data_IF_745429783039
#
_entry.id   IF_745429783039
#
_cell.length_a   1.000
_cell.length_b   1.000
_cell.length_c   1.000
_cell.angle_alpha   90.00
_cell.angle_beta   90.00
_cell.angle_gamma   90.00
#
_symmetry.space_group_name_H-M   'P 1'
#
loop_
_entity.id
_entity.type
_entity.pdbx_description
1 polymer ?
#
# COMPACT_ATOMS: atom_id res chain seq x y z
N UNK A 1 -42.78 0.14 41.47
CA UNK A 1 -41.51 -0.08 41.42
C UNK A 1 -41.07 -1.47 41.82
N UNK A 2 -40.22 -2.32 40.96
CA UNK A 2 -39.59 -2.04 39.91
C UNK A 2 -39.99 -3.32 38.64
N UNK A 3 -41.23 -3.22 37.83
CA UNK A 3 -41.07 -4.06 37.01
C UNK A 3 -39.92 -3.53 35.66
N UNK A 4 -38.99 -3.89 35.35
CA UNK A 4 -37.68 -3.24 34.43
C UNK A 4 -36.76 -4.18 34.54
N UNK A 5 -36.45 -5.27 35.22
CA UNK A 5 -34.89 -5.86 35.65
C UNK A 5 -34.94 -7.44 34.97
N UNK A 6 -35.64 -7.55 33.70
CA UNK A 6 -35.43 -9.65 33.30
C UNK A 6 -35.31 -9.20 31.67
N UNK A 7 -34.84 -8.29 31.10
CA UNK A 7 -34.36 -8.20 29.98
C UNK A 7 -33.41 -8.28 28.86
N UNK A 8 -31.81 -8.38 29.49
CA UNK A 8 -30.82 -8.04 29.50
C UNK A 8 -29.56 -9.06 29.63
N UNK A 9 -30.41 -10.47 29.99
CA UNK A 9 -29.65 -11.44 30.47
C UNK A 9 -29.68 -13.14 29.42
N UNK A 10 -29.46 -12.46 27.98
CA UNK A 10 -29.61 -13.13 27.40
C UNK A 10 -29.02 -13.25 25.78
N UNK A 11 -27.95 -12.27 25.61
CA UNK A 11 -26.96 -11.58 24.48
C UNK A 11 -25.32 -12.04 24.90
N UNK A 12 -24.79 -11.92 26.53
CA UNK A 12 -23.73 -12.81 26.67
C UNK A 12 -23.29 -14.17 27.24
N UNK A 13 -24.43 -15.01 27.29
CA UNK A 13 -24.30 -16.46 27.65
C UNK A 13 -24.37 -16.57 25.74
N UNK A 14 -24.32 -16.37 25.26
CA UNK A 14 -24.13 -17.08 23.43
C UNK A 14 -22.99 -16.45 22.95
N UNK A 15 -22.34 -15.83 23.38
CA UNK A 15 -21.17 -15.29 22.81
C UNK A 15 -19.90 -15.89 23.51
N UNK A 16 -19.64 -16.48 24.72
CA UNK A 16 -18.68 -16.92 25.88
C UNK A 16 -18.24 -18.07 25.65
N UNK A 17 -18.97 -19.68 25.40
CA UNK A 17 -19.31 -20.60 25.41
C UNK A 17 -18.07 -21.99 25.07
N UNK A 18 -17.29 -20.92 24.09
CA UNK A 18 -15.87 -21.78 23.92
C UNK A 18 -14.67 -21.70 24.08
N UNK A 19 -14.04 -22.16 25.09
CA UNK A 19 -12.61 -22.44 25.33
C UNK A 19 -12.95 -23.19 26.64
N UNK A 20 -12.48 -24.79 26.40
CA UNK A 20 -11.86 -25.47 27.58
C UNK A 20 -10.89 -26.33 26.56
N UNK A 21 -10.23 -26.33 27.05
CA UNK A 21 -8.77 -27.11 26.89
C UNK A 21 -8.36 -28.44 27.61
N UNK A 22 -8.86 -29.57 26.98
CA UNK A 22 -8.39 -31.12 27.67
C UNK A 22 -7.15 -31.01 26.15
N UNK A 23 -5.93 -30.98 27.08
CA UNK A 23 -4.65 -31.55 26.51
C UNK A 23 -4.67 -32.92 27.07
N UNK A 24 -4.30 -33.92 25.85
CA UNK A 24 -4.12 -35.46 26.78
C UNK A 24 -2.75 -35.68 26.09
N UNK A 25 -2.02 -36.67 27.35
CA UNK A 25 -0.57 -36.27 27.31
C UNK A 25 0.60 -37.06 26.68
N UNK A 26 0.19 -37.59 25.51
CA UNK A 26 0.63 -37.65 23.76
C UNK A 26 1.33 -37.51 23.13
N UNK A 27 1.31 -35.86 22.86
CA UNK A 27 1.51 -34.84 21.83
C UNK A 27 1.23 -34.83 20.22
N UNK A 28 0.25 -36.13 20.04
CA UNK A 28 0.05 -36.26 19.27
C UNK A 28 -1.82 -36.30 18.64
N UNK A 29 -1.80 -35.02 18.50
CA UNK A 29 -3.34 -34.57 17.91
C UNK A 29 -2.92 -35.97 16.40
N UNK A 30 -4.04 -36.47 16.31
CA UNK A 30 -4.81 -37.08 14.86
C UNK A 30 -6.01 -36.61 14.50
N UNK A 31 -5.66 -35.29 14.10
CA UNK A 31 -6.81 -34.04 13.43
C UNK A 31 -7.45 -35.37 12.36
N UNK A 32 -8.76 -35.99 12.89
CA UNK A 32 -9.50 -37.04 11.74
C UNK A 32 -10.26 -35.83 10.70
N UNK A 33 -9.08 -35.81 9.49
CA UNK A 33 -8.82 -34.89 8.32
C UNK A 33 -10.05 -34.65 7.02
N UNK A 34 -10.93 -34.99 7.67
CA UNK A 34 -12.85 -35.52 6.99
C UNK A 34 -13.06 -34.18 6.58
N UNK A 35 -13.01 -33.10 7.71
CA UNK A 35 -13.86 -32.20 8.19
C UNK A 35 -13.17 -30.56 7.99
N UNK A 36 -12.51 -30.70 6.56
CA UNK A 36 -11.98 -29.23 6.05
C UNK A 36 -11.48 -29.39 4.92
N UNK A 37 -12.29 -29.34 3.98
CA UNK A 37 -13.05 -28.62 2.65
C UNK A 37 -14.00 -28.58 1.83
N UNK A 38 -14.78 -27.76 2.41
CA UNK A 38 -15.69 -27.20 1.42
C UNK A 38 -15.93 -25.83 1.62
N UNK A 39 -15.20 -25.08 0.41
CA UNK A 39 -15.47 -23.90 0.25
C UNK A 39 -16.84 -23.41 0.91
N UNK A 40 -17.05 -22.15 1.33
CA UNK A 40 -17.99 -21.45 1.93
C UNK A 40 -19.48 -20.91 0.55
N UNK A 41 -18.89 -21.55 -0.84
CA UNK A 41 -20.02 -20.69 -1.54
C UNK A 41 -20.22 -22.55 -2.40
N UNK A 42 -19.67 -23.27 -2.25
CA UNK A 42 -20.18 -24.89 -2.67
C UNK A 42 -21.45 -24.77 -3.41
N UNK A 43 -21.49 -25.44 -4.49
CA UNK A 43 -23.11 -25.61 -5.30
C UNK A 43 -23.62 -26.78 -4.98
N UNK A 44 -24.15 -26.54 -3.78
CA UNK A 44 -24.95 -27.56 -3.00
C UNK A 44 -25.65 -28.55 -3.82
N UNK A 45 -25.93 -28.85 -5.21
CA UNK A 45 -26.69 -29.36 -6.28
C UNK A 45 -28.06 -28.54 -5.94
N UNK A 46 -28.46 -27.27 -5.62
CA UNK A 46 -29.59 -26.58 -6.13
C UNK A 46 -28.97 -25.49 -6.87
N UNK A 47 -29.99 -25.40 -8.01
CA UNK A 47 -30.00 -24.34 -8.76
C UNK A 47 -29.90 -22.88 -7.93
N UNK A 48 -29.81 -22.79 -6.72
CA UNK A 48 -29.94 -21.27 -6.73
C UNK A 48 -28.49 -20.72 -6.01
N UNK A 49 -28.27 -19.64 -6.01
CA UNK A 49 -27.33 -18.63 -5.23
C UNK A 49 -27.84 -17.13 -5.05
N UNK A 50 -27.21 -17.09 -4.33
CA UNK A 50 -27.50 -15.54 -3.14
C UNK A 50 -26.78 -14.17 -4.39
N UNK A 51 -27.71 -13.64 -4.33
CA UNK A 51 -27.59 -12.14 -5.28
C UNK A 51 -26.57 -11.13 -3.65
N UNK A 52 -25.11 -10.32 -4.32
CA UNK A 52 -24.69 -10.08 -3.09
C UNK A 52 -25.47 -8.26 -3.16
N UNK A 53 -26.43 -8.24 -3.95
CA UNK A 53 -27.32 -6.39 -3.94
C UNK A 53 -28.07 -6.76 -3.29
N UNK A 54 -29.06 -7.46 -3.30
CA UNK A 54 -30.23 -7.85 -2.66
C UNK A 54 -30.21 -9.25 -0.85
N UNK A 55 -29.31 -9.73 -1.28
CA UNK A 55 -28.77 -10.89 -0.53
C UNK A 55 -30.15 -11.92 -0.24
N UNK A 56 -31.22 -12.07 -1.29
CA UNK A 56 -31.98 -13.29 -1.35
C UNK A 56 -31.31 -14.09 -2.65
N UNK A 57 -31.68 -15.47 -2.18
CA UNK A 57 -31.45 -16.84 -2.37
C UNK A 57 -32.42 -16.68 -4.06
N UNK A 58 -31.73 -17.36 -5.07
CA UNK A 58 -32.67 -16.96 -6.61
C UNK A 58 -31.76 -18.03 -7.49
N UNK A 59 -32.82 -18.34 -8.23
CA UNK A 59 -32.41 -19.29 -9.19
C UNK A 59 -30.71 -19.05 -9.85
N UNK A 60 -30.11 -19.71 -10.38
CA UNK A 60 -29.05 -19.61 -11.20
C UNK A 60 -29.43 -19.17 -12.61
N UNK A 61 -30.53 -19.27 -13.31
CA UNK A 61 -31.51 -18.76 -14.45
C UNK A 61 -31.41 -16.80 -14.38
N UNK A 62 -31.55 -16.56 -13.02
CA UNK A 62 -31.81 -15.28 -12.69
C UNK A 62 -30.25 -14.24 -12.86
N UNK A 63 -29.13 -14.93 -13.17
CA UNK A 63 -28.01 -14.42 -12.74
C UNK A 63 -27.53 -14.73 -14.51
N UNK A 64 -26.55 -13.76 -15.03
CA UNK A 64 -25.97 -14.07 -16.02
C UNK A 64 -24.59 -14.56 -16.14
N UNK A 65 -24.36 -15.60 -17.37
CA UNK A 65 -23.29 -16.04 -17.15
C UNK A 65 -22.25 -14.92 -17.17
N UNK A 66 -21.07 -15.35 -16.27
CA UNK A 66 -19.51 -14.31 -16.66
C UNK A 66 -18.60 -15.48 -16.10
N UNK A 67 -18.14 -15.28 -17.58
CA UNK A 67 -16.77 -16.39 -17.92
C UNK A 67 -15.47 -16.37 -17.24
N UNK A 68 -14.93 -14.62 -16.65
CA UNK A 68 -14.14 -14.01 -15.71
C UNK A 68 -13.82 -14.45 -14.86
N UNK A 69 -14.67 -14.99 -14.13
CA UNK A 69 -14.74 -15.21 -12.41
C UNK A 69 -15.10 -16.72 -12.70
N UNK A 70 -14.48 -17.43 -11.29
CA UNK A 70 -14.48 -18.70 -10.90
C UNK A 70 -15.91 -19.39 -10.56
N UNK A 71 -16.60 -18.47 -10.53
CA UNK A 71 -18.13 -19.23 -9.90
C UNK A 71 -18.90 -19.26 -11.41
N UNK A 72 -17.97 -18.50 -12.79
CA UNK A 72 -18.98 -18.66 -13.84
C UNK A 72 -20.49 -17.80 -14.06
N UNK A 73 -20.85 -17.13 -13.02
CA UNK A 73 -22.27 -16.47 -12.65
C UNK A 73 -22.11 -14.50 -12.19
N UNK A 74 -22.45 -14.29 -12.45
CA UNK A 74 -22.54 -12.79 -12.38
C UNK A 74 -22.86 -12.58 -10.56
N UNK A 75 -22.14 -11.99 -9.85
CA UNK A 75 -22.15 -11.72 -8.33
C UNK A 75 -23.70 -10.72 -7.93
N UNK A 76 -24.18 -10.73 -9.22
CA UNK A 76 -25.83 -10.31 -8.77
C UNK A 76 -26.62 -10.39 -9.89
N UNK A 77 -28.14 -10.76 -9.64
CA UNK A 77 -28.80 -11.05 -10.48
C UNK A 77 -29.47 -9.97 -11.50
N UNK A 78 -30.04 -10.21 -12.32
CA UNK A 78 -30.88 -9.49 -13.89
C UNK A 78 -31.24 -8.20 -13.30
N UNK A 79 -32.19 -8.14 -12.26
CA UNK A 79 -33.12 -7.98 -11.72
C UNK A 79 -32.01 -6.24 -11.15
N UNK A 80 -31.21 -6.74 -9.88
CA UNK A 80 -30.61 -6.01 -9.47
C UNK A 80 -29.18 -5.62 -9.85
N UNK A 81 -28.98 -5.65 -11.51
CA UNK A 81 -28.17 -5.19 -12.48
C UNK A 81 -29.20 -4.07 -13.62
N UNK A 82 -30.55 -4.95 -13.37
CA UNK A 82 -31.07 -3.74 -14.11
C UNK A 82 -31.58 -2.42 -13.27
N UNK A 83 -31.64 -2.50 -12.02
CA UNK A 83 -32.17 -1.79 -11.01
C UNK A 83 -30.55 -1.10 -10.88
N UNK A 84 -29.39 -1.65 -10.86
CA UNK A 84 -28.16 -1.18 -10.48
C UNK A 84 -27.77 -0.03 -11.86
N UNK A 85 -28.54 0.19 -12.79
CA UNK A 85 -28.93 0.75 -14.23
C UNK A 85 -29.42 2.29 -13.84
N UNK A 86 -30.00 2.43 -12.52
CA UNK A 86 -31.18 3.68 -12.22
C UNK A 86 -30.32 4.75 -12.75
N UNK A 87 -30.41 5.76 -13.26
CA UNK A 87 -29.77 6.59 -14.29
C UNK A 87 -29.43 7.69 -13.14
N UNK A 88 -30.10 7.50 -11.75
CA UNK A 88 -30.22 8.26 -10.91
C UNK A 88 -29.26 8.15 -9.38
N UNK A 89 -28.07 6.96 -9.51
CA UNK A 89 -27.54 6.17 -8.41
C UNK A 89 -26.36 7.84 -8.27
N UNK A 90 -26.34 8.20 -7.12
CA UNK A 90 -25.84 9.26 -6.62
C UNK A 90 -24.06 9.31 -7.30
N UNK A 91 -23.81 9.96 -8.24
CA UNK A 91 -22.36 10.33 -8.67
C UNK A 91 -21.29 9.58 -7.38
N UNK A 92 -20.80 8.66 -7.26
CA UNK A 92 -19.49 8.57 -6.63
C UNK A 92 -18.50 9.65 -7.19
N UNK A 93 -17.89 10.52 -6.31
CA UNK A 93 -17.21 11.75 -6.42
C UNK A 93 -16.13 10.95 -6.15
N UNK A 94 -14.97 10.76 -7.27
CA UNK A 94 -14.24 10.08 -6.93
C UNK A 94 -12.57 11.80 -6.84
N UNK A 95 -11.98 11.99 -6.03
CA UNK A 95 -11.35 12.91 -5.59
C UNK A 95 -10.04 12.46 -5.99
N UNK A 96 -9.08 13.24 -6.59
CA UNK A 96 -7.71 13.25 -7.05
C UNK A 96 -6.69 12.74 -5.70
N UNK A 97 -6.30 11.93 -5.81
CA UNK A 97 -5.10 11.47 -4.45
C UNK A 97 -4.02 12.74 -4.09
N UNK A 98 -3.85 13.62 -5.01
CA UNK A 98 -2.84 14.63 -4.75
C UNK A 98 -3.55 15.86 -4.41
N UNK A 99 -4.29 16.57 -4.77
CA UNK A 99 -4.84 17.61 -4.67
C UNK A 99 -6.41 17.63 -4.53
N UNK A 100 -6.98 16.64 -4.36
CA UNK A 100 -8.35 16.19 -3.83
C UNK A 100 -9.69 16.91 -5.00
N UNK A 101 -9.04 17.28 -6.31
CA UNK A 101 -9.93 17.69 -7.38
C UNK A 101 -10.91 16.53 -7.48
N UNK A 102 -12.11 17.02 -7.77
CA UNK A 102 -13.11 15.80 -8.55
C UNK A 102 -12.57 15.67 -9.97
N UNK A 103 -12.33 13.98 -10.18
CA UNK A 103 -12.50 13.08 -11.30
C UNK A 103 -13.81 12.92 -12.29
N UNK A 104 -13.63 14.31 -13.31
CA UNK A 104 -14.66 14.03 -14.08
C UNK A 104 -15.29 12.39 -15.08
N UNK A 105 -14.06 11.54 -14.99
CA UNK A 105 -14.27 10.16 -15.81
C UNK A 105 -15.11 9.22 -14.96
N UNK A 106 -15.93 8.85 -14.80
CA UNK A 106 -16.92 8.19 -14.55
C UNK A 106 -16.82 6.44 -14.81
N UNK A 107 -15.44 6.28 -15.53
CA UNK A 107 -14.82 4.51 -15.48
C UNK A 107 -13.60 4.39 -15.48
N UNK A 108 -12.88 5.00 -15.01
CA UNK A 108 -11.45 5.85 -14.86
C UNK A 108 -10.85 5.16 -13.69
N UNK A 109 -9.88 4.11 -13.51
CA UNK A 109 -8.85 3.46 -12.42
C UNK A 109 -8.63 4.89 -12.02
N UNK A 110 -8.19 5.83 -12.99
CA UNK A 110 -7.35 7.33 -12.70
C UNK A 110 -7.12 7.16 -11.19
N UNK A 111 -6.19 7.25 -10.79
CA UNK A 111 -6.48 8.32 -9.07
C UNK A 111 -5.64 9.24 -8.77
N UNK A 112 -6.04 9.97 -9.70
CA UNK A 112 -5.12 11.92 -10.21
C UNK A 112 -6.12 12.11 -11.18
N UNK A 113 -6.49 13.73 -11.14
CA UNK A 113 -7.16 14.31 -11.56
C UNK A 113 -6.64 14.80 -13.39
N UNK A 114 -5.32 15.29 -13.10
CA UNK A 114 -4.56 15.68 -14.58
C UNK A 114 -2.90 14.86 -14.75
N UNK A 115 -2.61 14.56 -15.57
CA UNK A 115 -1.05 14.67 -15.69
C UNK A 115 -0.30 15.04 -15.03
N UNK A 116 -0.36 16.31 -14.38
CA UNK A 116 0.35 16.87 -13.32
C UNK A 116 0.64 16.12 -12.25
N UNK A 117 -0.91 16.00 -11.70
CA UNK A 117 -1.22 15.34 -10.31
C UNK A 117 -0.60 13.89 -10.56
N UNK A 118 -0.70 12.92 -11.60
CA UNK A 118 0.10 11.83 -11.89
C UNK A 118 1.56 11.42 -11.97
N UNK A 119 1.94 13.11 -12.14
CA UNK A 119 3.63 13.17 -12.20
C UNK A 119 4.23 13.35 -10.80
N UNK A 120 3.29 13.89 -10.23
CA UNK A 120 3.78 14.19 -8.05
C UNK A 120 3.32 12.78 -7.56
N UNK A 121 2.43 11.76 -8.00
CA UNK A 121 2.17 10.61 -7.64
C UNK A 121 3.38 9.93 -7.80
N UNK A 122 3.53 9.85 -9.17
CA UNK A 122 5.05 8.87 -9.64
C UNK A 122 6.42 8.92 -8.87
N UNK A 123 6.76 10.80 -8.78
CA UNK A 123 7.33 11.44 -7.79
C UNK A 123 7.50 10.50 -5.97
N UNK A 124 6.06 10.67 -5.48
CA UNK A 124 6.41 10.28 -3.93
C UNK A 124 6.32 8.60 -4.71
N UNK A 125 5.79 7.63 -5.58
CA UNK A 125 6.11 6.56 -5.43
C UNK A 125 7.56 5.86 -6.00
N UNK A 126 8.40 7.38 -6.22
CA UNK A 126 9.40 6.66 -6.48
C UNK A 126 10.56 6.87 -5.34
N UNK A 127 9.87 7.11 -3.97
CA UNK A 127 10.66 6.81 -2.84
C UNK A 127 10.58 5.60 -2.73
N UNK A 128 10.07 4.50 -3.27
CA UNK A 128 10.27 3.28 -3.17
C UNK A 128 11.71 2.40 -4.24
N UNK A 129 12.70 3.97 -4.73
CA UNK A 129 13.92 3.75 -5.30
C UNK A 129 14.76 3.66 -4.08
N UNK A 130 14.55 4.29 -3.25
CA UNK A 130 15.18 4.18 -1.67
C UNK A 130 16.00 3.15 -1.46
N UNK A 131 15.58 2.09 -1.54
CA UNK A 131 15.82 0.81 -1.62
C UNK A 131 17.46 0.22 -2.64
N UNK A 132 17.23 0.93 -3.89
CA UNK A 132 18.74 0.88 -4.50
C UNK A 132 19.73 1.33 -4.19
N UNK A 133 19.55 2.33 -3.10
CA UNK A 133 20.90 3.09 -2.52
C UNK A 133 20.64 2.31 -1.00
N UNK A 134 20.24 1.68 -0.48
CA UNK A 134 20.16 0.89 0.28
C UNK A 134 21.21 -0.77 0.29
N UNK A 135 20.49 -1.03 -1.18
CA UNK A 135 21.26 -2.44 -1.22
C UNK A 135 22.85 -2.14 -2.06
N UNK A 136 23.16 -1.14 -2.93
CA UNK A 136 24.31 -0.76 -3.81
C UNK A 136 25.08 -0.49 -2.28
N UNK A 137 24.79 0.36 -1.57
CA UNK A 137 25.44 0.34 -0.28
C UNK A 137 25.65 -0.62 0.97
N UNK A 138 24.97 -1.53 0.60
CA UNK A 138 24.76 -3.33 1.85
C UNK A 138 24.33 -2.56 2.84
N UNK A 139 23.38 -1.53 3.20
CA UNK A 139 22.38 -1.03 4.23
C UNK A 139 23.52 -0.20 5.53
N UNK A 140 24.65 0.00 4.94
CA UNK A 140 26.08 0.32 5.43
C UNK A 140 25.95 1.94 5.64
N UNK A 141 26.29 2.24 6.52
CA UNK A 141 26.25 4.11 6.15
C UNK A 141 27.76 4.62 6.01
N UNK A 142 27.87 5.30 4.72
CA UNK A 142 28.78 5.21 3.96
C UNK A 142 29.89 6.71 5.17
N UNK A 143 29.05 7.28 5.67
CA UNK A 143 30.01 7.63 6.97
C UNK A 143 31.08 7.16 8.28
N UNK A 144 30.22 6.69 8.78
CA UNK A 144 30.58 5.79 9.66
C UNK A 144 30.76 4.51 9.87
N UNK A 145 30.47 3.89 8.60
CA UNK A 145 30.45 2.37 8.29
C UNK A 145 29.34 1.21 9.22
N UNK A 146 28.62 1.76 10.31
CA UNK A 146 27.66 1.22 11.05
C UNK A 146 26.63 0.56 10.13
N UNK A 147 26.02 -0.70 10.40
CA UNK A 147 24.91 -1.21 10.27
C UNK A 147 23.84 -1.39 11.27
N UNK A 148 22.60 -1.22 10.19
CA UNK A 148 20.97 -2.04 11.29
C UNK A 148 21.52 -3.03 12.27
N UNK A 149 22.11 -3.96 11.38
CA UNK A 149 22.32 -5.43 12.03
C UNK A 149 23.00 -5.90 13.20
N UNK A 150 24.22 -4.48 12.97
CA UNK A 150 25.21 -4.69 14.08
C UNK A 150 25.58 -3.82 15.30
N UNK A 151 24.65 -2.63 14.95
CA UNK A 151 24.61 -1.30 15.79
C UNK A 151 23.15 -0.87 16.00
N UNK A 152 21.90 -1.63 15.84
CA UNK A 152 20.84 -1.11 16.46
C UNK A 152 20.46 0.53 16.06
N UNK A 153 20.88 0.79 14.50
CA UNK A 153 20.65 2.04 13.85
C UNK A 153 19.75 1.95 12.77
N UNK A 154 18.92 3.12 12.79
CA UNK A 154 18.21 3.57 11.41
C UNK A 154 18.87 4.09 10.85
N UNK A 155 18.85 3.49 9.53
CA UNK A 155 19.46 4.61 8.08
C UNK A 155 18.51 4.87 7.16
N UNK A 156 19.03 5.77 6.37
CA UNK A 156 18.33 7.00 5.48
C UNK A 156 19.14 7.31 4.47
N UNK A 157 18.46 8.16 3.29
CA UNK A 157 19.58 8.59 2.33
C UNK A 157 19.68 9.81 2.48
N UNK A 158 21.44 10.15 2.32
CA UNK A 158 21.59 11.54 2.69
C UNK A 158 22.62 11.92 1.25
N UNK A 159 22.16 13.48 1.09
CA UNK A 159 22.68 14.23 -0.24
C UNK A 159 24.18 14.57 0.25
N UNK A 160 25.19 13.52 -0.61
CA UNK A 160 26.87 13.85 -0.76
C UNK A 160 26.68 15.60 -1.00
N UNK A 161 26.81 16.47 -2.07
CA UNK A 161 25.58 17.56 -2.37
C UNK A 161 24.73 18.05 -1.06
N UNK A 162 24.86 18.97 -0.31
CA UNK A 162 23.54 19.17 0.08
C UNK A 162 22.26 20.17 -0.85
N UNK A 163 20.95 19.75 -0.47
CA UNK A 163 20.49 20.53 -1.61
C UNK A 163 20.25 22.21 -1.22
N UNK A 164 20.94 22.91 -0.37
CA UNK A 164 21.12 23.97 -0.44
C UNK A 164 21.86 24.08 -1.65
N UNK A 165 23.04 23.74 -1.66
CA UNK A 165 23.56 24.37 -2.96
C UNK A 165 23.38 23.33 -4.62
N UNK A 166 21.91 23.03 -4.53
CA UNK A 166 21.53 22.59 -5.63
C UNK A 166 22.14 21.02 -5.97
N UNK A 167 22.20 20.10 -4.61
CA UNK A 167 22.11 18.45 -4.90
C UNK A 167 20.55 18.05 -5.41
N UNK A 168 20.99 17.48 -6.44
CA UNK A 168 20.16 16.34 -7.32
C UNK A 168 19.54 15.30 -6.20
N UNK A 169 18.27 15.19 -6.17
CA UNK A 169 17.84 13.78 -5.52
C UNK A 169 18.11 13.07 -6.55
N UNK A 170 19.46 12.44 -7.42
CA UNK A 170 19.78 11.05 -8.28
C UNK A 170 21.01 10.22 -7.63
N UNK A 171 20.54 9.03 -8.25
CA UNK A 171 21.72 8.36 -7.42
C UNK A 171 23.64 8.25 -7.62
N UNK A 172 24.05 9.29 -8.26
CA UNK A 172 25.47 9.57 -8.24
C UNK A 172 25.95 10.59 -6.87
N UNK A 173 24.30 11.21 -6.50
CA UNK A 173 24.38 11.81 -5.22
C UNK A 173 23.56 12.03 -3.93
N UNK A 174 23.27 10.21 -3.85
CA UNK A 174 22.63 9.91 -2.46
C UNK A 174 23.43 8.56 -2.13
N UNK A 175 23.40 8.91 -0.62
CA UNK A 175 24.10 7.49 -0.19
C UNK A 175 23.60 6.81 1.13
N UNK A 176 23.91 5.74 1.36
CA UNK A 176 23.12 5.15 2.82
C UNK A 176 23.76 5.88 4.06
N UNK A 177 22.98 6.47 5.22
CA UNK A 177 23.58 6.96 5.62
C UNK A 177 23.05 6.93 7.04
N UNK A 178 23.41 6.98 8.37
CA UNK A 178 22.72 6.55 9.84
C UNK A 178 22.18 7.43 10.00
N UNK A 179 21.02 7.52 10.73
CA UNK A 179 20.37 8.73 11.18
C UNK A 179 21.00 9.74 11.80
N UNK A 180 21.96 9.24 13.11
CA UNK A 180 22.97 9.85 13.82
C UNK A 180 23.64 10.82 12.92
N UNK A 181 24.36 10.56 12.09
CA UNK A 181 25.58 10.83 10.84
C UNK A 181 24.81 12.12 10.07
N UNK A 182 23.51 11.59 9.35
CA UNK A 182 23.06 13.04 8.69
C UNK A 182 22.73 13.79 9.28
N UNK A 183 22.05 14.15 10.57
CA UNK A 183 21.19 14.79 11.57
C UNK A 183 22.75 15.54 12.02
N UNK A 184 23.85 14.92 11.94
CA UNK A 184 25.14 15.74 12.76
C UNK A 184 26.09 16.56 11.25
N UNK A 185 25.67 15.60 9.84
CA UNK A 185 26.23 17.06 8.95
C UNK A 185 24.85 17.14 8.09
N UNK A 186 23.74 17.76 8.51
CA UNK A 186 22.36 18.59 7.95
C UNK A 186 22.85 18.44 6.42
N UNK A 187 22.53 20.52 6.56
CA UNK A 187 22.83 20.66 5.27
C UNK A 187 24.47 21.31 5.05
N UNK A 188 25.06 21.17 5.94
CA UNK A 188 26.75 21.49 6.00
C UNK A 188 27.74 20.38 4.36
N UNK A 189 28.87 21.08 3.65
CA UNK A 189 29.55 20.38 3.27
C UNK A 189 29.89 19.42 3.69
N UNK A 190 30.40 18.19 2.77
CA UNK A 190 31.54 17.46 3.34
C UNK A 190 33.05 18.11 2.89
N UNK A 191 33.82 18.00 3.79
CA UNK A 191 35.43 18.11 3.40
C UNK A 191 35.73 18.10 2.26
N UNK A 192 36.49 18.70 1.07
CA UNK A 192 36.84 18.14 0.12
C UNK A 192 37.29 16.65 -0.52
N UNK A 193 38.41 16.43 0.36
CA UNK A 193 38.96 15.22 0.56
C UNK A 193 37.58 13.78 0.67
N UNK A 194 37.36 14.05 1.72
CA UNK A 194 35.53 13.70 1.96
C UNK A 194 34.58 13.12 0.89
N UNK A 195 34.42 14.63 0.54
CA UNK A 195 33.36 14.41 -0.75
C UNK A 195 33.94 13.76 -1.79
N UNK A 196 35.18 14.00 -2.24
CA UNK A 196 36.02 13.19 -3.79
C UNK A 196 36.30 11.52 -3.21
N UNK A 197 36.49 10.91 -2.30
CA UNK A 197 36.23 9.88 -1.55
C UNK A 197 35.13 9.32 -1.41
N UNK A 198 34.16 10.08 -1.13
CA UNK A 198 32.08 8.98 -0.95
C UNK A 198 32.00 9.37 -3.14
N UNK A 199 32.12 10.38 -3.42
CA UNK A 199 31.79 10.57 -4.54
C UNK A 199 32.53 9.51 -6.03
N UNK A 200 33.54 9.30 -5.41
CA UNK A 200 34.35 8.32 -6.25
C UNK A 200 33.78 6.44 -6.02
N UNK A 201 33.66 6.34 -4.96
CA UNK A 201 33.13 5.51 -3.81
C UNK A 201 31.81 4.96 -5.03
N UNK A 202 30.77 6.01 -4.45
CA UNK A 202 29.86 6.38 -5.13
C UNK A 202 29.85 5.81 -6.76
N UNK A 203 30.21 6.40 -7.59
CA UNK A 203 30.66 6.26 -8.83
C UNK A 203 30.95 4.65 -9.55
N UNK A 204 31.60 4.10 -8.44
CA UNK A 204 32.47 2.71 -8.86
C UNK A 204 31.28 1.83 -8.50
N UNK A 205 30.38 1.69 -7.47
CA UNK A 205 28.90 0.89 -6.93
C UNK A 205 28.12 1.14 -8.12
N UNK A 206 27.88 2.56 -8.39
CA UNK A 206 26.78 2.63 -9.74
C UNK A 206 27.36 1.65 -10.86
N UNK A 207 28.49 1.95 -11.09
CA UNK A 207 29.03 1.12 -12.45
C UNK A 207 29.27 -0.05 -12.09
N UNK A 208 29.00 -0.48 -10.93
CA UNK A 208 29.55 -2.25 -10.70
C UNK A 208 28.18 -2.98 -10.48
N UNK A 209 26.94 -2.25 -9.96
CA UNK A 209 25.39 -2.69 -9.97
C UNK A 209 24.92 -2.14 -11.09
N UNK A 210 25.70 -1.81 -12.04
CA UNK A 210 24.51 -0.84 -13.85
C UNK A 210 23.74 -0.02 -12.96
N UNK A 211 23.81 0.62 -11.88
CA UNK A 211 22.68 1.86 -11.70
C UNK A 211 23.43 2.88 -12.59
N UNK A 212 21.84 3.32 -13.33
CA UNK A 212 21.96 4.87 -14.03
C UNK A 212 22.30 6.15 -13.18
N UNK A 213 23.55 6.62 -12.91
CA UNK A 213 24.24 7.78 -12.22
C UNK A 213 23.03 8.94 -11.99
N UNK A 214 22.36 9.12 -12.92
CA UNK A 214 21.02 10.25 -13.39
C UNK A 214 19.67 9.76 -12.56
N UNK A 215 19.42 8.10 -12.38
CA UNK A 215 18.08 7.96 -11.74
C UNK A 215 18.04 9.04 -10.48
N UNK A 216 16.61 9.50 -10.91
CA UNK A 216 16.07 9.83 -9.82
C UNK A 216 15.05 9.17 -8.70
N UNK A 217 15.92 9.05 -7.35
CA UNK A 217 15.94 8.35 -6.06
C UNK A 217 14.81 8.42 -5.34
N UNK A 218 14.98 9.94 -4.82
CA UNK A 218 13.76 10.46 -3.82
C UNK A 218 13.05 11.71 -4.24
N UNK A 219 11.66 11.51 -4.74
CA UNK A 219 11.11 12.47 -4.93
C UNK A 219 10.66 13.67 -4.04
N UNK A 220 12.11 14.10 -3.71
CA UNK A 220 11.44 15.40 -2.18
C UNK A 220 11.07 16.41 -2.77
N UNK A 221 9.69 16.86 -2.45
CA UNK A 221 8.80 17.68 -2.12
C UNK A 221 8.63 18.26 -0.56
N UNK A 222 8.86 18.97 -0.74
CA UNK A 222 8.64 20.08 0.60
C UNK A 222 6.79 19.97 0.52
N UNK A 223 6.14 19.48 2.26
CA UNK A 223 5.00 19.27 2.05
C UNK A 223 4.37 20.87 1.35
N UNK A 224 4.39 20.59 -0.21
CA UNK A 224 3.24 22.02 -0.80
C UNK A 224 2.37 21.24 -0.60
N UNK A 225 1.52 21.44 -0.34
CA UNK A 225 -0.58 21.79 -0.54
C UNK A 225 -0.68 21.69 -2.11
N UNK A 226 -0.51 20.57 -2.88
CA UNK A 226 -0.82 21.11 -4.38
C UNK A 226 -1.66 21.81 -4.56
N UNK A 227 -1.85 22.86 -4.80
CA UNK A 227 -3.10 23.38 -5.04
C UNK A 227 -3.91 22.98 -6.24
N UNK A 228 -5.32 23.19 -5.81
CA UNK A 228 -6.02 22.34 -7.16
C UNK A 228 -6.26 22.48 -8.53
N UNK A 229 -6.21 21.66 -9.10
CA UNK A 229 -5.40 21.85 -11.18
C UNK A 229 -6.67 22.72 -11.21
N UNK A 230 -7.38 23.12 -10.50
CA UNK A 230 -8.68 24.48 -11.14
C UNK A 230 -8.77 25.61 -10.97
N UNK A 231 -7.49 25.70 -9.83
CA UNK A 231 -6.98 27.04 -9.32
C UNK A 231 -5.89 27.52 -10.02
N UNK A 232 -5.52 26.90 -10.78
CA UNK A 232 -3.93 27.20 -11.83
C UNK A 232 -4.34 27.48 -13.40
N UNK A 233 -5.65 27.78 -13.99
CA UNK A 233 -5.79 28.05 -15.15
C UNK A 233 -5.85 29.94 -15.14
N UNK A 234 -4.85 30.32 -14.90
CA UNK A 234 -4.53 31.62 -14.96
C UNK A 234 -3.38 32.07 -15.49
#
# INVERSE_FOLDING_TARGET
>A
MNTALNRTQSLQDRLYGAFEQEMDRTGSISINSSILREEPYGNYGLNMIICMCCGEFKEVSKFNIDRSNKRGYNKFCKLCRSIGRQKDMPKVIKLCSECNAEIKNRGSSAATCSLKCAGIRADKKAKGDQFLIFNRDGCRCQYCGRTPSEDDIKIVCDHIKPKIEGGEDTADNLVTCCAGCNSAKSDKKLLPETFELISKSVADKNKKFGINPKKIITGSHSRHVVPRCDEQKN
#
